data_IF_205139320936
#
_entry.id   IF_205139320936
#
_cell.length_a   1.000
_cell.length_b   1.000
_cell.length_c   1.000
_cell.angle_alpha   90.00
_cell.angle_beta   90.00
_cell.angle_gamma   90.00
#
_symmetry.space_group_name_H-M   'P 1'
#
loop_
_entity.id
_entity.type
_entity.pdbx_description
1 polymer ?
#
# COMPACT_ATOMS: atom_id res chain seq x y z
N UNK A 1 -4.41 -28.90 17.09
CA UNK A 1 -3.90 -28.27 15.95
C UNK A 1 -4.92 -27.65 15.68
N UNK A 2 -5.16 -26.00 16.02
CA UNK A 2 -6.68 -25.47 15.14
C UNK A 2 -6.03 -24.91 13.98
N UNK A 3 -7.45 -24.94 12.88
CA UNK A 3 -7.01 -24.08 11.69
C UNK A 3 -6.24 -23.22 11.32
N UNK A 4 -6.10 -22.24 12.66
CA UNK A 4 -5.18 -21.02 12.73
C UNK A 4 -3.97 -21.06 12.64
N UNK A 5 -3.63 -22.27 13.74
CA UNK A 5 -2.25 -22.28 14.04
C UNK A 5 -1.41 -23.05 12.59
N UNK A 6 -2.17 -22.86 11.66
CA UNK A 6 -1.88 -23.64 10.08
C UNK A 6 -1.60 -22.90 9.23
N UNK A 7 -1.84 -21.40 9.92
CA UNK A 7 -1.88 -19.81 8.94
C UNK A 7 -0.70 -18.91 8.97
N UNK A 8 0.40 -20.02 8.43
CA UNK A 8 1.63 -19.06 8.35
C UNK A 8 1.82 -18.25 6.72
N UNK A 9 3.11 -17.28 6.96
CA UNK A 9 3.47 -16.35 5.59
C UNK A 9 3.95 -17.44 4.41
N UNK A 10 4.04 -18.70 5.14
CA UNK A 10 4.45 -19.50 3.50
C UNK A 10 3.17 -20.01 3.14
N UNK A 11 1.88 -20.17 3.35
CA UNK A 11 0.49 -20.76 3.35
C UNK A 11 -0.08 -20.06 3.08
N UNK A 12 -0.32 -18.57 3.30
CA UNK A 12 -0.78 -17.42 2.91
C UNK A 12 -0.25 -17.22 1.72
N UNK A 13 0.84 -17.14 0.81
CA UNK A 13 1.72 -17.11 0.00
C UNK A 13 1.39 -18.22 -1.34
N UNK A 14 1.00 -19.33 -0.44
CA UNK A 14 0.69 -20.40 -1.62
C UNK A 14 -0.90 -19.57 -2.16
N UNK A 15 -1.97 -19.20 -0.98
CA UNK A 15 -2.72 -19.32 -1.71
C UNK A 15 -2.80 -17.49 -2.49
N UNK A 16 -1.98 -16.58 -2.08
CA UNK A 16 -1.88 -15.45 -2.81
C UNK A 16 -1.72 -15.98 -4.60
N UNK A 17 -0.61 -16.81 -4.61
CA UNK A 17 0.15 -17.44 -6.30
C UNK A 17 -1.34 -18.48 -6.59
N UNK A 18 -1.90 -18.63 -6.13
CA UNK A 18 -3.21 -19.59 -6.66
C UNK A 18 -3.77 -18.80 -7.81
N UNK A 19 -3.99 -19.74 -8.94
CA UNK A 19 -4.68 -19.48 -9.92
C UNK A 19 -5.87 -18.76 -9.97
N UNK A 20 -6.66 -19.30 -8.77
CA UNK A 20 -8.02 -18.78 -8.66
C UNK A 20 -7.92 -17.76 -7.89
N UNK A 21 -7.13 -17.09 -7.51
CA UNK A 21 -6.76 -15.73 -6.81
C UNK A 21 -7.02 -14.64 -8.21
N UNK A 22 -7.99 -13.92 -8.09
CA UNK A 22 -7.91 -12.65 -8.77
C UNK A 22 -6.97 -11.56 -8.17
N UNK A 23 -5.71 -11.10 -8.37
CA UNK A 23 -4.80 -10.58 -7.82
C UNK A 23 -5.70 -8.71 -7.87
N UNK A 24 -6.32 -8.26 -9.02
CA UNK A 24 -6.88 -7.48 -9.06
C UNK A 24 -7.92 -7.16 -7.94
N UNK A 25 -9.47 -8.50 -8.24
CA UNK A 25 -9.90 -8.14 -7.20
C UNK A 25 -9.99 -7.65 -6.03
N UNK A 26 -8.32 -8.65 -5.12
CA UNK A 26 -8.29 -8.17 -4.05
C UNK A 26 -7.33 -7.21 -3.51
N UNK A 27 -6.30 -6.45 -4.89
CA UNK A 27 -6.19 -4.89 -4.81
C UNK A 27 -7.21 -4.30 -4.78
N UNK A 28 -8.41 -4.26 -5.20
CA UNK A 28 -9.59 -3.43 -5.29
C UNK A 28 -10.51 -3.62 -4.04
N UNK A 29 -10.60 -4.90 -3.39
CA UNK A 29 -11.08 -5.29 -1.85
C UNK A 29 -10.05 -4.28 -0.68
N UNK A 30 -8.71 -4.58 -1.00
CA UNK A 30 -8.24 -3.81 0.33
C UNK A 30 -8.29 -2.70 0.40
N UNK A 31 -8.14 -1.70 -1.30
CA UNK A 31 -8.39 -0.29 -1.54
C UNK A 31 -9.45 0.14 -1.08
N UNK A 32 -10.70 -0.91 -1.04
CA UNK A 32 -11.85 -0.35 -0.64
C UNK A 32 -11.69 -0.55 0.86
N UNK A 33 -11.28 -1.52 1.59
CA UNK A 33 -10.84 -1.36 3.47
C UNK A 33 -10.23 -0.37 3.77
N UNK A 34 -9.00 0.12 2.98
CA UNK A 34 -8.25 1.48 3.36
C UNK A 34 -8.98 2.47 3.14
N UNK A 35 -9.79 2.88 2.68
CA UNK A 35 -11.15 4.01 2.36
C UNK A 35 -12.13 4.00 3.56
N UNK A 36 -12.48 3.02 3.62
CA UNK A 36 -14.36 2.75 4.38
C UNK A 36 -14.23 1.72 5.22
N UNK A 37 -12.61 0.90 5.42
CA UNK A 37 -12.87 -0.14 6.69
C UNK A 37 -12.76 0.79 8.17
N UNK A 38 -13.12 -0.29 9.10
CA UNK A 38 -12.76 0.45 10.37
C UNK A 38 -11.11 0.97 10.80
N UNK A 39 -10.92 1.94 11.94
CA UNK A 39 -9.99 1.92 12.15
C UNK A 39 -8.58 0.64 12.25
N UNK A 40 -9.21 -0.01 12.94
CA UNK A 40 -8.49 -1.18 13.41
C UNK A 40 -7.45 -2.01 12.52
N UNK A 41 -8.84 -1.84 11.21
CA UNK A 41 -8.29 -2.79 9.98
C UNK A 41 -7.40 -1.54 9.45
N UNK A 42 -7.69 -0.87 9.17
CA UNK A 42 -7.00 0.08 8.34
C UNK A 42 -5.46 0.13 8.95
N UNK A 43 -5.60 0.36 10.42
CA UNK A 43 -4.05 0.62 10.66
C UNK A 43 -3.17 -1.12 10.59
N UNK A 44 -3.69 -2.15 10.35
CA UNK A 44 -3.42 -3.45 10.36
C UNK A 44 -2.64 -3.61 9.09
N UNK A 45 -3.80 -3.11 8.21
CA UNK A 45 -3.23 -3.09 6.40
C UNK A 45 -2.04 -2.09 6.37
N UNK A 46 -1.79 -0.41 7.08
CA UNK A 46 -0.67 -0.29 6.93
C UNK A 46 0.28 -0.66 6.96
N UNK A 47 0.47 -1.16 8.42
CA UNK A 47 1.66 -1.86 8.97
C UNK A 47 1.90 -2.82 8.70
N UNK A 48 1.16 -3.64 7.63
CA UNK A 48 1.56 -4.75 6.95
C UNK A 48 2.17 -4.65 5.64
N UNK A 49 1.71 -3.45 4.68
CA UNK A 49 1.56 -2.96 3.95
C UNK A 49 3.46 -2.18 4.04
N UNK A 50 3.40 -1.62 5.48
CA UNK A 50 5.03 -0.86 5.54
C UNK A 50 6.30 -2.15 5.47
N UNK A 51 5.39 -3.00 6.56
CA UNK A 51 6.97 -4.40 6.14
C UNK A 51 6.86 -5.32 4.89
N UNK A 52 5.97 -5.07 4.41
CA UNK A 52 5.88 -5.42 2.84
C UNK A 52 6.97 -4.79 2.07
N UNK A 53 6.27 -3.60 1.79
CA UNK A 53 7.72 -2.81 1.29
C UNK A 53 8.89 -2.68 2.04
N UNK A 54 9.06 -2.85 3.01
CA UNK A 54 10.58 -2.79 3.49
C UNK A 54 11.15 -3.94 3.11
N UNK A 55 10.52 -5.72 3.07
CA UNK A 55 11.21 -6.58 2.89
C UNK A 55 11.07 -6.54 1.05
N UNK A 56 10.35 -5.80 0.41
CA UNK A 56 10.39 -6.35 -0.64
C UNK A 56 10.76 -4.92 -1.34
N UNK A 57 10.94 -3.99 -1.07
CA UNK A 57 12.39 -3.05 -1.69
C UNK A 57 13.19 -2.11 -0.67
N UNK A 58 13.91 -2.94 -0.19
CA UNK A 58 14.65 -2.61 0.94
C UNK A 58 15.43 -1.44 0.56
N UNK A 59 15.84 -0.87 -0.96
CA UNK A 59 16.17 0.47 -1.02
C UNK A 59 15.54 2.12 -0.78
N UNK A 60 13.94 1.21 -1.43
CA UNK A 60 13.19 2.20 -1.30
C UNK A 60 13.40 2.94 0.73
N UNK A 61 14.01 4.67 0.53
CA UNK A 61 13.86 5.08 1.55
C UNK A 61 12.71 6.25 2.51
N UNK A 62 11.93 6.24 2.84
CA UNK A 62 10.96 7.52 3.53
C UNK A 62 11.78 8.80 3.49
N UNK A 63 11.30 9.71 2.60
CA UNK A 63 11.70 11.47 2.60
C UNK A 63 11.44 11.63 3.69
N UNK A 64 10.37 11.67 4.40
CA UNK A 64 10.23 12.09 5.53
C UNK A 64 8.34 11.43 6.07
N UNK A 65 8.12 11.41 7.59
CA UNK A 65 7.49 11.03 7.71
C UNK A 65 6.35 12.10 8.04
N UNK A 66 4.92 11.72 7.94
CA UNK A 66 3.70 12.87 8.64
C UNK A 66 3.33 12.57 10.25
N UNK A 67 2.83 13.09 10.56
CA UNK A 67 2.07 13.69 11.54
C UNK A 67 1.52 12.36 12.96
N UNK A 68 1.36 11.51 11.75
CA UNK A 68 0.86 9.97 12.62
C UNK A 68 2.10 8.86 12.44
N UNK A 69 3.25 9.29 11.48
CA UNK A 69 4.37 8.67 11.83
C UNK A 69 4.26 7.65 10.63
N UNK A 70 3.56 8.10 9.42
CA UNK A 70 3.44 7.18 8.16
C UNK A 70 4.83 7.47 7.48
N UNK A 71 4.98 6.68 6.46
CA UNK A 71 6.45 6.92 5.87
C UNK A 71 5.93 7.82 4.71
N UNK A 72 6.39 9.32 4.00
CA UNK A 72 6.02 9.36 2.98
C UNK A 72 7.48 9.01 2.20
N UNK A 73 6.86 9.05 0.66
CA UNK A 73 8.28 8.41 -0.36
C UNK A 73 8.35 9.97 -1.34
N UNK A 74 8.89 9.77 -1.96
CA UNK A 74 9.87 10.38 -2.79
C UNK A 74 8.97 9.69 -4.44
N UNK A 75 7.94 10.22 -5.15
CA UNK A 75 7.38 9.80 -6.66
C UNK A 75 8.83 8.89 -7.52
N UNK A 76 9.95 9.86 -7.73
CA UNK A 76 11.17 9.66 -8.57
C UNK A 76 11.69 8.26 -8.34
N UNK A 77 11.50 8.16 -6.54
CA UNK A 77 12.09 6.82 -5.67
C UNK A 77 11.49 5.59 -5.97
N UNK A 78 9.85 5.77 -5.53
CA UNK A 78 8.74 5.27 -6.11
C UNK A 78 8.62 4.33 -7.32
N UNK A 79 9.12 5.04 -8.31
CA UNK A 79 8.86 5.11 -9.83
C UNK A 79 9.69 3.76 -10.18
N UNK A 80 11.15 4.99 -9.55
CA UNK A 80 11.90 3.63 -10.15
C UNK A 80 12.30 2.32 -9.21
N UNK A 81 11.90 2.25 -7.96
CA UNK A 81 11.77 0.39 -7.20
C UNK A 81 10.72 0.27 -7.79
N UNK A 82 9.41 0.65 -8.52
CA UNK A 82 8.43 -0.04 -8.90
C UNK A 82 8.67 -0.28 -10.26
N UNK A 83 9.49 0.00 -10.78
CA UNK A 83 9.93 -0.26 -12.38
C UNK A 83 9.19 0.51 -13.49
N UNK A 84 8.73 1.38 -13.03
CA UNK A 84 8.04 2.18 -14.37
C UNK A 84 8.36 3.27 -13.94
N UNK A 85 7.28 4.51 -15.10
CA UNK A 85 8.15 5.75 -15.34
C UNK A 85 7.50 6.65 -14.33
N UNK A 86 8.12 7.58 -14.04
CA UNK A 86 7.39 8.31 -13.50
C UNK A 86 6.08 8.97 -13.60
N UNK A 87 6.31 9.37 -15.09
CA UNK A 87 4.69 9.95 -15.38
C UNK A 87 3.44 8.69 -15.33
N UNK A 88 4.10 7.70 -15.27
CA UNK A 88 3.09 6.46 -15.40
C UNK A 88 2.45 6.60 -14.07
N UNK A 89 3.66 6.88 -12.66
CA UNK A 89 3.42 6.43 -11.45
C UNK A 89 2.04 7.80 -10.98
N UNK A 90 2.58 8.97 -11.88
CA UNK A 90 2.07 10.13 -11.81
C UNK A 90 0.46 10.47 -12.10
N UNK A 91 0.10 9.29 -13.03
CA UNK A 91 -1.33 9.36 -13.82
C UNK A 91 -1.62 8.23 -12.94
N UNK A 92 -1.17 7.32 -12.45
CA UNK A 92 -1.65 6.16 -11.56
C UNK A 92 -2.22 7.14 -10.33
N UNK A 93 -1.93 7.90 -9.71
CA UNK A 93 -1.93 8.60 -8.43
C UNK A 93 -3.03 9.95 -8.71
N UNK A 94 -2.94 10.16 -9.70
CA UNK A 94 -3.79 11.69 -10.30
C UNK A 94 -5.42 10.77 -10.85
N UNK A 95 -5.39 9.28 -11.22
CA UNK A 95 -6.82 8.61 -11.65
C UNK A 95 -7.46 8.26 -9.99
N UNK A 96 -6.34 8.11 -9.13
CA UNK A 96 -6.90 7.26 -7.52
C UNK A 96 -7.46 8.94 -6.42
N UNK A 97 -6.78 9.63 -7.14
CA UNK A 97 -7.32 10.67 -6.20
C UNK A 97 -8.86 10.96 -7.12
N UNK A 98 -8.75 11.23 -8.10
CA UNK A 98 -10.26 11.60 -8.85
C UNK A 98 -11.37 10.44 -8.60
N UNK A 99 -10.90 8.95 -8.40
CA UNK A 99 -12.05 7.90 -8.22
C UNK A 99 -12.44 8.15 -6.69
N UNK A 100 -11.76 8.54 -5.92
CA UNK A 100 -11.81 9.00 -4.34
C UNK A 100 -11.98 9.48 -3.70
N UNK A 101 -11.94 11.04 -4.45
CA UNK A 101 -11.88 12.09 -3.83
C UNK A 101 -10.36 12.25 -3.73
N UNK A 102 -9.82 13.97 -2.97
CA UNK A 102 -9.02 14.11 -2.14
C UNK A 102 -8.25 12.65 -1.44
N UNK A 103 -7.24 11.94 -2.00
CA UNK A 103 -6.81 11.28 -1.11
C UNK A 103 -5.67 12.05 0.12
N UNK A 104 -6.38 12.76 0.68
CA UNK A 104 -5.70 13.13 1.74
C UNK A 104 -5.55 11.71 2.76
N UNK A 105 -4.46 10.74 2.49
CA UNK A 105 -4.39 9.94 3.55
C UNK A 105 -4.02 10.89 4.90
N UNK A 106 -4.68 11.27 5.75
CA UNK A 106 -4.46 11.87 6.90
C UNK A 106 -3.65 13.33 6.77
N UNK A 107 -4.13 14.55 6.71
CA UNK A 107 -3.85 15.87 7.05
C UNK A 107 -2.49 16.15 7.44
N UNK A 108 -1.70 16.87 6.10
CA UNK A 108 -1.01 18.06 6.00
C UNK A 108 -0.98 18.80 4.87
N UNK A 109 -1.26 19.59 4.57
CA UNK A 109 -1.67 20.14 3.14
C UNK A 109 -0.20 21.03 2.39
N UNK A 110 0.52 20.83 2.52
CA UNK A 110 2.18 21.11 2.00
C UNK A 110 2.92 19.82 1.76
N UNK A 111 3.51 20.12 0.57
CA UNK A 111 4.65 19.13 -0.25
C UNK A 111 4.31 17.68 -1.02
N UNK A 112 3.62 17.81 -1.66
CA UNK A 112 4.37 17.03 -3.23
C UNK A 112 4.82 15.26 -2.90
N UNK A 113 4.20 14.40 -1.71
CA UNK A 113 4.34 13.62 -0.89
C UNK A 113 3.27 12.31 -0.95
N UNK A 114 3.81 11.36 -1.33
CA UNK A 114 3.17 10.09 -2.07
C UNK A 114 3.21 8.82 -0.68
N UNK A 115 2.08 8.48 -0.34
CA UNK A 115 2.11 7.27 0.71
C UNK A 115 1.64 6.52 0.00
#
# INVERSE_FOLDING_TARGET
MEFKDLWDIESAMKVLTHKTVDGKLWAEAVEWLMLNGPAEIKQLLLESSMTATKSSFPELKPSSFTINGQPCYNLEDLAKALQMDEKEAKEILMQKEAEHGKLHFGDDPEDGSVH
#
